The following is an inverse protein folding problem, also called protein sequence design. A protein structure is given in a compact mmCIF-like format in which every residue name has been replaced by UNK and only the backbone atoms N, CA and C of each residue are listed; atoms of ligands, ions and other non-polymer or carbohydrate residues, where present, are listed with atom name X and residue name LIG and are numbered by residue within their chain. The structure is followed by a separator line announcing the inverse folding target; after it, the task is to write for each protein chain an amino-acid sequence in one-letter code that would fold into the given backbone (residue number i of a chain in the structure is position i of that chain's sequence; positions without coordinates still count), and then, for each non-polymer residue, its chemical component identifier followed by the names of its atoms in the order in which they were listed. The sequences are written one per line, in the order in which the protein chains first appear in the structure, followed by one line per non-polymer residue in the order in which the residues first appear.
data_IF_612699330767
#
_entry.id   IF_612699330767
#
_cell.length_a   1.000
_cell.length_b   1.000
_cell.length_c   1.000
_cell.angle_alpha   90.00
_cell.angle_beta   90.00
_cell.angle_gamma   90.00
#
_symmetry.space_group_name_H-M   'P 1'
#
loop_
_entity.id
_entity.type
_entity.pdbx_description
1 polymer ?
#
# COMPACT_ATOMS: atom_id res chain seq x y z
N UNK A 1 -0.77 -5.15 -6.90
CA UNK A 1 -1.39 -6.55 -7.05
C UNK A 1 0.28 -6.99 -6.60
N UNK A 2 0.94 -7.38 -7.30
CA UNK A 2 2.12 -8.32 -7.85
C UNK A 2 3.18 -8.09 -6.78
N UNK A 3 3.46 -6.80 -6.92
CA UNK A 3 4.54 -6.25 -5.63
C UNK A 3 4.24 -6.66 -4.17
N UNK A 4 3.05 -6.67 -4.06
CA UNK A 4 2.44 -6.56 -2.58
C UNK A 4 2.44 -7.85 -2.22
N UNK A 5 2.07 -8.86 -3.14
CA UNK A 5 2.48 -10.23 -3.08
C UNK A 5 3.50 -10.54 -2.60
N UNK A 6 4.48 -10.39 -3.78
CA UNK A 6 5.98 -10.67 -3.41
C UNK A 6 6.65 -10.21 -1.89
N UNK A 7 6.23 -9.20 -2.10
CA UNK A 7 7.23 -8.30 -0.61
C UNK A 7 6.64 -8.79 0.60
N UNK A 8 5.26 -9.55 0.61
CA UNK A 8 4.53 -10.13 1.96
C UNK A 8 4.92 -11.27 2.27
N UNK A 9 5.12 -12.05 1.05
CA UNK A 9 5.60 -13.47 0.82
C UNK A 9 7.10 -13.92 1.00
N UNK A 10 7.93 -12.90 0.63
CA UNK A 10 9.26 -13.04 1.41
C UNK A 10 9.37 -12.51 3.18
N UNK A 11 9.02 -11.50 3.37
CA UNK A 11 8.59 -11.02 4.35
C UNK A 11 8.16 -12.15 5.63
N UNK A 12 6.81 -12.99 5.10
CA UNK A 12 6.09 -14.27 5.77
C UNK A 12 7.30 -15.43 5.56
N UNK A 13 7.81 -15.69 4.45
CA UNK A 13 8.99 -16.85 5.22
C UNK A 13 10.49 -16.38 5.77
N UNK A 14 10.60 -15.43 5.55
CA UNK A 14 11.57 -14.80 6.93
C UNK A 14 11.29 -14.95 8.06
N UNK A 15 9.88 -14.38 8.56
CA UNK A 15 9.38 -14.08 9.88
C UNK A 15 8.97 -15.59 10.10
N UNK A 16 8.28 -15.92 9.18
CA UNK A 16 7.80 -17.26 9.81
C UNK A 16 8.86 -18.54 9.96
N UNK A 17 10.44 -18.80 9.30
CA UNK A 17 10.98 -19.31 9.78
C UNK A 17 11.45 -19.02 11.16
N UNK A 18 11.82 -17.67 11.37
CA UNK A 18 12.72 -17.50 12.51
C UNK A 18 11.68 -17.65 13.97
N UNK A 19 10.26 -17.77 13.54
CA UNK A 19 9.20 -17.98 14.20
C UNK A 19 9.28 -19.57 14.53
N UNK A 20 9.25 -20.59 13.26
CA UNK A 20 9.83 -21.70 13.49
C UNK A 20 10.82 -22.09 14.42
N UNK A 21 11.63 -21.73 14.14
CA UNK A 21 13.12 -21.73 14.78
C UNK A 21 13.26 -21.32 16.34
N UNK A 22 12.53 -20.17 17.15
CA UNK A 22 12.18 -19.68 18.17
C UNK A 22 11.21 -20.80 18.56
N UNK A 23 10.24 -21.25 17.75
CA UNK A 23 8.91 -21.77 18.59
C UNK A 23 9.55 -23.84 19.15
N UNK A 24 10.79 -23.89 18.27
CA UNK A 24 11.25 -25.28 17.89
C UNK A 24 11.52 -25.82 19.57
N UNK A 25 12.28 -24.41 19.41
CA UNK A 25 13.56 -24.24 20.97
C UNK A 25 12.52 -24.17 22.44
N UNK A 26 11.77 -24.01 22.51
CA UNK A 26 10.92 -23.31 24.03
C UNK A 26 9.55 -24.28 24.08
N UNK A 27 8.75 -24.41 23.04
CA UNK A 27 7.52 -25.55 22.90
C UNK A 27 8.01 -26.99 22.00
N UNK A 28 8.90 -27.32 21.71
CA UNK A 28 9.10 -28.23 20.51
C UNK A 28 8.47 -28.80 19.49
N UNK A 29 7.30 -27.50 19.32
CA UNK A 29 6.28 -27.00 18.02
C UNK A 29 7.37 -25.86 17.06
N UNK A 30 7.20 -26.71 15.88
CA UNK A 30 8.06 -25.76 14.87
C UNK A 30 6.73 -25.14 13.82
N UNK A 31 5.54 -25.30 13.82
CA UNK A 31 4.37 -24.88 12.53
C UNK A 31 3.38 -23.97 13.65
N UNK A 32 2.80 -24.05 15.09
CA UNK A 32 2.33 -22.94 15.30
C UNK A 32 2.85 -21.51 14.91
N UNK A 33 4.12 -21.66 15.75
CA UNK A 33 4.97 -20.76 15.55
C UNK A 33 5.38 -19.94 14.18
N UNK A 34 5.57 -21.17 13.45
CA UNK A 34 5.83 -20.45 12.13
C UNK A 34 4.51 -20.08 11.52
N UNK A 35 3.76 -20.32 11.31
CA UNK A 35 2.02 -19.94 10.78
C UNK A 35 2.07 -18.44 11.26
N UNK A 36 1.58 -18.37 13.03
CA UNK A 36 1.79 -17.00 13.07
C UNK A 36 2.84 -15.70 13.06
N UNK A 37 3.93 -16.72 13.05
CA UNK A 37 5.51 -15.28 12.65
C UNK A 37 5.18 -15.27 10.75
N UNK A 38 4.41 -16.50 10.30
CA UNK A 38 4.63 -16.13 8.72
C UNK A 38 3.64 -14.92 8.00
N UNK A 39 2.44 -15.16 9.29
CA UNK A 39 1.27 -14.74 9.26
C UNK A 39 1.62 -12.97 9.06
N UNK A 40 2.01 -12.47 10.78
CA UNK A 40 2.64 -11.65 11.29
C UNK A 40 3.87 -10.79 9.90
N UNK A 41 4.88 -11.38 9.50
CA UNK A 41 5.74 -11.27 8.85
C UNK A 41 4.82 -10.35 7.28
N UNK A 42 3.84 -11.45 7.02
CA UNK A 42 3.14 -11.15 5.46
C UNK A 42 2.18 -9.14 5.59
N UNK A 43 1.82 -9.29 6.76
CA UNK A 43 1.24 -7.76 7.54
C UNK A 43 2.25 -6.82 7.19
N UNK A 44 3.52 -7.31 8.03
CA UNK A 44 4.61 -6.29 8.24
C UNK A 44 4.64 -5.77 6.60
N UNK A 45 4.87 -6.52 5.70
CA UNK A 45 5.53 -6.51 4.30
C UNK A 45 4.38 -5.33 3.44
N UNK A 46 2.91 -6.10 3.66
CA UNK A 46 2.05 -5.44 3.34
C UNK A 46 1.48 -3.87 3.68
N UNK A 47 2.26 -3.66 5.34
CA UNK A 47 2.00 -2.26 5.59
C UNK A 47 2.86 -1.81 4.88
N UNK A 48 4.33 -2.09 5.10
CA UNK A 48 5.61 -1.90 4.21
C UNK A 48 5.31 -1.39 2.75
N UNK A 49 5.03 -2.22 1.85
CA UNK A 49 4.47 -1.60 0.66
C UNK A 49 2.85 -0.34 0.24
N UNK A 50 2.35 -0.37 1.71
CA UNK A 50 0.99 0.20 1.38
C UNK A 50 1.67 1.75 2.13
N UNK A 51 2.94 2.00 3.03
CA UNK A 51 3.75 3.19 3.29
C UNK A 51 4.16 3.72 1.87
N UNK A 52 5.22 3.07 1.06
CA UNK A 52 5.77 3.20 -0.22
C UNK A 52 4.71 3.57 -1.45
N UNK A 53 3.58 2.92 -1.44
CA UNK A 53 2.48 2.76 -2.08
C UNK A 53 1.78 4.56 -1.95
N UNK A 54 1.82 5.06 -0.50
CA UNK A 54 1.83 6.42 -0.38
C UNK A 54 2.56 7.30 -0.36
N UNK A 55 3.66 7.25 -0.44
CA UNK A 55 4.48 8.01 -0.93
C UNK A 55 4.86 8.64 -2.16
N UNK A 56 5.01 7.43 -2.85
CA UNK A 56 4.79 7.17 -4.36
C UNK A 56 3.80 8.13 -4.72
N UNK A 57 2.47 7.71 -4.54
CA UNK A 57 1.20 8.47 -4.88
C UNK A 57 1.26 9.82 -4.85
N UNK A 58 1.59 10.20 -3.25
CA UNK A 58 1.93 12.00 -3.31
C UNK A 58 2.70 12.38 -4.02
N UNK A 59 4.02 11.99 -4.32
CA UNK A 59 5.02 12.60 -5.12
C UNK A 59 4.22 12.77 -6.54
N UNK A 60 4.12 11.54 -6.80
CA UNK A 60 2.62 11.69 -8.65
C UNK A 60 1.54 12.70 -8.57
N UNK A 61 1.61 13.04 -7.49
CA UNK A 61 -0.03 13.79 -7.57
C UNK A 61 0.40 15.14 -7.27
N UNK A 62 1.46 15.91 -6.98
CA UNK A 62 2.16 17.26 -7.07
C UNK A 62 2.89 17.39 -8.71
N UNK A 63 3.33 16.15 -9.13
CA UNK A 63 3.87 16.39 -9.97
C UNK A 63 3.09 16.15 -11.96
N UNK A 64 1.93 15.47 -11.59
CA UNK A 64 0.93 14.85 -12.44
C UNK A 64 -0.73 15.13 -11.89
N UNK A 65 -1.10 16.35 -11.34
CA UNK A 65 -1.87 16.74 -10.85
C UNK A 65 -3.10 16.43 -11.98
N UNK A 66 -3.39 17.24 -13.04
CA UNK A 66 -4.25 16.67 -13.89
C UNK A 66 -4.79 14.94 -14.55
N UNK A 67 -3.92 14.31 -14.31
CA UNK A 67 -3.73 12.90 -14.46
C UNK A 67 -4.59 12.14 -13.73
N UNK A 68 -3.75 12.26 -12.27
CA UNK A 68 -4.75 11.74 -11.38
C UNK A 68 -5.77 12.20 -10.72
N UNK A 69 -6.31 13.25 -11.58
CA UNK A 69 -7.58 13.65 -11.44
C UNK A 69 -8.74 13.06 -11.95
N UNK A 70 -8.39 12.80 -13.62
CA UNK A 70 -8.90 12.26 -14.51
C UNK A 70 -9.43 10.31 -13.87
N UNK A 71 -8.35 10.07 -13.18
CA UNK A 71 -8.38 8.33 -12.81
C UNK A 71 -8.80 8.69 -11.47
N UNK A 72 -8.63 9.96 -10.52
CA UNK A 72 -9.70 9.75 -9.13
C UNK A 72 -11.55 10.07 -9.24
N UNK A 73 -11.58 10.53 -10.38
CA UNK A 73 -12.73 11.21 -10.71
C UNK A 73 -13.57 9.73 -11.48
N UNK A 74 -12.51 8.91 -12.39
CA UNK A 74 -12.93 7.67 -12.53
C UNK A 74 -13.23 6.34 -11.79
N UNK A 75 -12.48 6.84 -10.63
CA UNK A 75 -12.65 5.30 -9.84
C UNK A 75 -13.88 5.93 -8.31
N UNK A 76 -13.75 7.40 -8.45
CA UNK A 76 -14.84 7.85 -7.55
C UNK A 76 -15.63 8.67 -7.98
N UNK A 77 -16.50 8.60 -8.77
CA UNK A 77 -17.91 9.87 -9.31
C UNK A 77 -18.41 10.09 -8.14
N UNK A 78 -18.57 9.37 -7.43
CA UNK A 78 -19.54 10.46 -6.38
C UNK A 78 -18.66 11.22 -5.27
N UNK A 79 -17.47 11.50 -5.50
CA UNK A 79 -16.43 12.39 -4.43
C UNK A 79 -16.56 13.72 -5.67
N UNK A 80 -16.99 13.95 -7.20
CA UNK A 80 -17.05 15.41 -7.86
C UNK A 80 -15.34 15.55 -8.21
N UNK A 81 -14.57 14.97 -7.89
CA UNK A 81 -12.89 14.94 -8.03
C UNK A 81 -12.72 16.08 -9.41
N UNK A 82 -13.69 16.10 -10.61
CA UNK A 82 -13.32 16.65 -11.81
C UNK A 82 -13.51 18.71 -11.21
N UNK A 83 -14.46 18.52 -10.08
CA UNK A 83 -15.02 19.96 -10.12
C UNK A 83 -13.87 20.37 -8.80
N UNK A 84 -12.99 19.79 -8.61
CA UNK A 84 -11.75 20.12 -7.84
C UNK A 84 -10.65 21.23 -8.38
N UNK A 85 -10.45 22.44 -7.80
CA UNK A 85 -9.43 23.03 -8.49
C UNK A 85 -7.77 22.53 -8.56
N UNK A 86 -6.72 22.30 -9.53
CA UNK A 86 -5.80 21.92 -9.46
C UNK A 86 -4.90 22.59 -8.36
N UNK A 87 -5.18 23.60 -7.43
CA UNK A 87 -4.29 23.98 -5.91
C UNK A 87 -4.63 22.66 -5.34
N UNK A 88 -6.15 22.08 -5.14
CA UNK A 88 -6.56 21.50 -4.41
C UNK A 88 -6.07 20.04 -4.16
N UNK A 89 -5.48 19.54 -5.45
CA UNK A 89 -5.16 18.24 -5.25
C UNK A 89 -3.42 18.49 -5.22
N UNK A 90 -3.41 19.10 -4.14
CA UNK A 90 -1.75 19.02 -3.78
C UNK A 90 -1.75 17.76 -2.92
N UNK A 91 -0.29 17.33 -2.31
CA UNK A 91 0.01 15.99 -1.32
C UNK A 91 -0.49 17.07 0.20
N UNK A 92 -0.29 17.94 0.55
CA UNK A 92 -0.60 18.13 1.59
C UNK A 92 -2.35 18.12 2.20
N UNK A 93 -2.85 17.85 1.09
CA UNK A 93 -4.60 17.84 1.46
C UNK A 93 -4.78 16.71 1.43
N UNK A 94 -4.45 15.68 0.82
CA UNK A 94 -4.11 14.27 0.78
C UNK A 94 -3.61 13.55 1.25
N UNK A 95 -2.26 13.93 2.28
CA UNK A 95 -2.33 13.59 3.62
C UNK A 95 -3.33 13.87 4.62
N UNK A 96 -3.60 14.58 5.05
CA UNK A 96 -4.56 15.63 6.03
C UNK A 96 -5.91 14.03 6.36
N UNK A 97 -6.22 13.14 5.51
CA UNK A 97 -7.45 12.35 5.20
C UNK A 97 -7.01 11.04 4.95
N UNK A 98 -6.83 10.34 5.68
CA UNK A 98 -6.47 8.29 5.58
C UNK A 98 -7.42 8.44 4.17
N UNK A 99 -8.68 8.51 4.13
CA UNK A 99 -9.72 8.19 3.07
C UNK A 99 -9.66 8.90 1.66
N UNK A 100 -8.86 10.08 2.06
CA UNK A 100 -8.58 11.11 0.22
C UNK A 100 -6.88 10.24 0.16
N UNK A 101 -6.05 9.66 1.10
CA UNK A 101 -4.83 9.07 0.87
C UNK A 101 -5.28 8.05 0.01
N UNK A 102 -6.37 6.60 0.43
CA UNK A 102 -6.29 5.77 0.20
C UNK A 102 -7.21 5.66 -1.16
N UNK A 103 -7.90 6.51 -1.37
CA UNK A 103 -8.40 6.79 -2.95
C UNK A 103 -7.34 7.21 -4.04
N UNK A 104 -6.86 8.24 -3.06
CA UNK A 104 -5.17 8.54 -3.89
C UNK A 104 -4.49 6.86 -4.61
N UNK A 105 -3.97 6.43 -3.59
CA UNK A 105 -3.18 5.04 -3.68
C UNK A 105 -3.72 3.75 -4.99
N UNK A 106 -5.07 3.75 -4.54
CA UNK A 106 -5.88 3.23 -5.44
C UNK A 106 -5.99 3.57 -7.12
N UNK A 107 -6.18 4.84 -7.06
CA UNK A 107 -5.99 5.34 -8.59
C UNK A 107 -4.67 6.24 -8.94
N UNK A 108 -3.75 5.99 -8.24
CA UNK A 108 -2.32 6.12 -8.78
C UNK A 108 -2.15 4.63 -9.12
N UNK A 109 -2.48 3.65 -8.49
CA UNK A 109 -2.16 2.12 -8.82
C UNK A 109 -2.92 2.18 -10.48
N UNK A 110 -4.06 2.87 -10.64
CA UNK A 110 -4.69 2.46 -11.91
C UNK A 110 -3.91 3.34 -12.96
N UNK A 111 -2.99 4.33 -12.40
CA UNK A 111 -2.35 5.73 -13.04
C UNK A 111 -1.39 4.90 -13.61
N UNK A 112 -0.35 4.06 -13.10
CA UNK A 112 0.83 3.87 -13.44
C UNK A 112 1.43 3.40 -14.62
N UNK A 113 0.30 2.68 -15.47
CA UNK A 113 0.87 2.28 -16.53
C UNK A 113 0.50 3.26 -18.11
N UNK A 114 0.13 4.25 -17.29
CA UNK A 114 0.04 5.97 -17.98
C UNK A 114 0.73 6.77 -17.36
N UNK A 115 1.51 6.40 -16.34
CA UNK A 115 2.68 7.14 -15.75
C UNK A 115 4.16 7.12 -16.16
N UNK A 116 4.19 5.32 -16.53
CA UNK A 116 5.63 4.87 -16.95
C UNK A 116 5.82 4.90 -18.55
#
# INVERSE_FOLDING_TARGET
MFRVILSGTISAVFVGMAGASIGAVIWETATIPFVTAACSGFVLGAVGFYRDAVRKSLRSLDRYPRLLRLHLDANFPHRGFETWPVDRLSSNIFRQSWVLRSMLVASWLTATRSLD
#
